data_IF_917895619322
#
_entry.id   IF_917895619322
#
_cell.length_a   1.000
_cell.length_b   1.000
_cell.length_c   1.000
_cell.angle_alpha   90.00
_cell.angle_beta   90.00
_cell.angle_gamma   90.00
#
_symmetry.space_group_name_H-M   'P 1'
#
loop_
_entity.id
_entity.type
_entity.pdbx_description
1 polymer ?
#
# COMPACT_ATOMS: atom_id res chain seq x y z
N UNK A 1 23.84 -19.28 2.02
CA UNK A 1 23.39 -18.29 1.16
C UNK A 1 23.18 -17.20 2.23
N UNK A 2 23.84 -15.86 2.68
CA UNK A 2 23.52 -14.72 3.44
C UNK A 2 21.97 -14.45 3.10
N UNK A 3 20.71 -15.17 4.30
CA UNK A 3 19.84 -14.47 3.66
C UNK A 3 19.58 -12.95 4.24
N UNK A 4 19.72 -11.71 3.07
CA UNK A 4 20.02 -10.31 3.07
C UNK A 4 18.59 -10.59 4.11
N UNK A 5 18.50 -9.92 5.52
CA UNK A 5 17.57 -9.31 6.52
C UNK A 5 16.94 -8.22 5.56
N UNK A 6 15.49 -8.63 5.29
CA UNK A 6 14.62 -7.97 4.54
C UNK A 6 14.80 -6.46 5.28
N UNK A 7 15.20 -5.44 4.50
CA UNK A 7 15.07 -4.37 5.47
C UNK A 7 14.06 -2.99 4.70
N UNK A 8 12.65 -2.71 4.93
CA UNK A 8 11.90 -2.09 4.42
C UNK A 8 12.49 -0.53 4.58
N UNK A 9 12.21 -0.20 3.26
CA UNK A 9 12.68 1.83 2.79
C UNK A 9 10.78 2.09 2.59
N UNK A 10 10.68 3.38 3.60
CA UNK A 10 9.62 4.12 3.14
C UNK A 10 9.88 4.47 2.02
N UNK A 11 8.14 4.76 1.15
CA UNK A 11 8.17 6.17 0.03
C UNK A 11 8.47 6.81 0.57
N UNK A 12 7.87 7.61 1.82
CA UNK A 12 8.06 8.28 1.99
C UNK A 12 9.44 8.88 2.43
N UNK A 13 10.27 8.19 2.98
CA UNK A 13 11.84 8.43 2.99
C UNK A 13 12.68 8.76 1.73
N UNK A 14 12.11 8.39 0.78
CA UNK A 14 12.36 8.40 -0.50
C UNK A 14 11.76 9.73 -1.25
N UNK A 15 11.01 10.91 -0.47
CA UNK A 15 10.21 12.13 -0.94
C UNK A 15 9.36 11.73 -1.09
N UNK A 16 8.53 10.70 -1.24
CA UNK A 16 7.35 11.01 -1.75
C UNK A 16 6.28 10.79 -0.76
N UNK A 17 4.73 11.46 -1.33
CA UNK A 17 4.26 11.87 -0.69
C UNK A 17 2.19 11.14 -0.49
N UNK A 18 2.50 10.73 0.46
CA UNK A 18 0.84 9.66 0.65
C UNK A 18 -0.19 10.42 0.30
N UNK A 19 -1.04 9.92 -0.23
CA UNK A 19 -2.00 10.42 -1.17
C UNK A 19 -3.32 9.44 -0.70
N UNK A 20 -4.27 10.35 -0.09
CA UNK A 20 -5.51 9.51 0.09
C UNK A 20 -6.71 9.38 -1.40
N UNK A 21 -6.45 8.64 -2.02
CA UNK A 21 -7.41 8.41 -3.10
C UNK A 21 -8.75 7.71 -2.56
N UNK A 22 -9.73 7.88 -3.30
CA UNK A 22 -11.20 7.46 -2.66
C UNK A 22 -11.72 6.02 -3.99
N UNK A 23 -12.26 5.55 -3.46
CA UNK A 23 -12.82 3.94 -3.97
C UNK A 23 -13.09 4.16 -5.34
N UNK A 24 -13.77 5.67 -5.55
CA UNK A 24 -14.03 6.04 -7.38
C UNK A 24 -12.89 6.08 -8.18
N UNK A 25 -12.06 7.04 -7.67
CA UNK A 25 -10.63 8.02 -7.82
C UNK A 25 -9.54 6.50 -8.30
N UNK A 26 -9.58 5.11 -7.68
CA UNK A 26 -8.62 4.20 -7.92
C UNK A 26 -9.48 3.14 -9.07
N UNK A 27 -10.96 3.43 -8.91
CA UNK A 27 -11.70 2.48 -10.11
C UNK A 27 -11.06 3.09 -11.82
N UNK A 28 -11.08 4.58 -11.90
CA UNK A 28 -10.44 5.13 -12.47
C UNK A 28 -9.30 5.21 -13.33
N UNK A 29 -8.43 4.94 -12.61
CA UNK A 29 -6.94 4.65 -12.65
C UNK A 29 -6.92 2.81 -12.99
N UNK A 30 -7.55 2.24 -11.94
CA UNK A 30 -7.20 0.70 -12.09
C UNK A 30 -8.53 -0.32 -13.02
N UNK A 31 -9.17 0.50 -14.54
CA UNK A 31 -10.15 -0.70 -15.21
C UNK A 31 -9.72 -1.79 -14.88
N UNK A 32 -8.88 -2.62 -14.82
CA UNK A 32 -8.83 -4.35 -14.27
C UNK A 32 -8.72 -4.41 -13.27
N UNK A 33 -8.25 -3.78 -12.24
CA UNK A 33 -7.71 -3.79 -11.02
C UNK A 33 -8.90 -3.55 -9.97
N UNK A 34 -10.13 -4.53 -9.88
CA UNK A 34 -10.82 -4.14 -8.92
C UNK A 34 -10.65 -3.74 -7.27
N UNK A 35 -10.52 -2.90 -6.54
CA UNK A 35 -10.56 -2.45 -5.10
C UNK A 35 -11.39 -3.95 -4.52
N UNK A 36 -10.85 -4.64 -4.04
CA UNK A 36 -11.89 -5.41 -3.05
C UNK A 36 -11.97 -5.03 -1.34
N UNK A 37 -12.73 -5.35 -1.37
CA UNK A 37 -13.49 -4.91 0.64
C UNK A 37 -12.04 -4.50 1.49
N UNK A 38 -11.64 -6.37 0.88
CA UNK A 38 -10.82 -6.86 2.29
C UNK A 38 -9.01 -6.20 2.01
N UNK A 39 -9.01 -5.63 0.39
CA UNK A 39 -7.88 -5.17 0.00
C UNK A 39 -7.72 -3.59 0.72
N UNK A 40 -6.74 -2.79 1.46
CA UNK A 40 -6.13 -1.79 1.48
C UNK A 40 -5.08 -1.51 0.81
N UNK A 41 -4.95 0.09 0.01
CA UNK A 41 -4.33 0.52 -1.15
C UNK A 41 -3.70 2.05 -0.13
N UNK A 42 -2.65 2.09 -0.26
CA UNK A 42 -1.71 3.42 -0.34
C UNK A 42 -1.14 3.89 -1.60
N UNK A 43 -1.13 5.05 -1.77
CA UNK A 43 -0.63 5.49 -3.23
C UNK A 43 0.02 6.55 -2.30
N UNK A 44 1.26 6.73 -3.20
CA UNK A 44 2.74 7.57 -2.99
C UNK A 44 2.99 8.45 -4.33
N UNK A 45 3.27 9.47 -4.38
CA UNK A 45 3.60 10.36 -5.68
C UNK A 45 4.64 11.50 -4.81
N UNK A 46 5.72 11.06 -6.13
CA UNK A 46 6.63 12.18 -6.09
C UNK A 46 6.42 13.62 -7.06
N UNK A 47 5.66 13.39 -7.95
CA UNK A 47 6.29 14.36 -9.47
C UNK A 47 6.19 13.47 -9.99
N UNK A 48 6.85 12.72 -10.15
CA UNK A 48 7.17 12.08 -11.65
C UNK A 48 6.49 10.40 -11.74
N UNK A 49 6.41 9.77 -9.97
CA UNK A 49 6.32 8.08 -10.61
C UNK A 49 5.59 8.42 -9.39
N UNK A 50 4.21 6.97 -9.93
CA UNK A 50 3.13 6.76 -8.62
C UNK A 50 3.96 4.97 -8.08
N UNK A 51 3.69 5.19 -6.66
CA UNK A 51 4.27 4.18 -6.54
C UNK A 51 2.70 3.34 -5.57
N UNK A 52 2.14 2.75 -5.76
CA UNK A 52 0.48 1.96 -5.17
C UNK A 52 1.20 0.60 -4.57
N UNK A 53 1.21 0.71 -2.89
CA UNK A 53 1.54 -0.25 -2.01
C UNK A 53 0.11 -0.70 -1.68
N UNK A 54 -0.02 -2.31 -1.75
CA UNK A 54 -1.32 -3.23 -1.48
C UNK A 54 -0.96 -3.91 -0.45
N UNK A 55 -2.06 -4.04 0.56
CA UNK A 55 -1.84 -4.52 1.08
C UNK A 55 -3.56 -5.16 2.13
N UNK A 56 -3.16 -6.29 2.84
CA UNK A 56 -4.76 -7.24 3.08
C UNK A 56 -5.26 -5.26 4.64
N UNK A 57 -6.44 -5.22 5.04
CA UNK A 57 -7.05 -4.32 5.32
C UNK A 57 -6.88 -5.37 7.22
N UNK A 58 -6.39 -4.36 7.90
CA UNK A 58 -6.25 -4.48 9.51
C UNK A 58 -7.26 -5.02 10.18
N UNK A 59 -8.95 -4.09 9.56
CA UNK A 59 -9.55 -5.17 10.26
C UNK A 59 -10.23 -6.65 9.80
N UNK A 60 -9.80 -7.00 8.64
CA UNK A 60 -9.86 -7.78 7.81
C UNK A 60 -9.15 -9.54 8.68
N UNK A 61 -7.88 -8.65 8.87
CA UNK A 61 -6.11 -9.41 9.53
C UNK A 61 -6.99 -9.59 10.72
N UNK A 62 -7.89 -8.60 11.91
CA UNK A 62 -8.15 -8.32 12.86
C UNK A 62 -9.32 -9.58 13.05
N UNK A 63 -10.24 -9.69 12.25
CA UNK A 63 -11.55 -10.75 11.94
C UNK A 63 -10.47 -12.01 11.71
N UNK A 64 -9.85 -12.64 11.08
CA UNK A 64 -9.65 -13.54 10.45
C UNK A 64 -8.37 -14.65 11.77
N UNK A 65 -7.84 -13.32 12.83
CA UNK A 65 -6.80 -13.23 13.77
C UNK A 65 -7.10 -14.84 14.62
N UNK A 66 -8.76 -14.89 14.73
CA UNK A 66 -8.33 -16.04 16.30
C UNK A 66 -8.86 -17.49 15.18
N UNK A 67 -9.65 -17.84 14.15
CA UNK A 67 -9.90 -18.51 13.51
C UNK A 67 -8.52 -19.23 12.96
N UNK A 68 -7.70 -18.05 12.04
CA UNK A 68 -6.64 -18.74 11.92
C UNK A 68 -5.84 -19.11 12.54
N UNK A 69 -5.44 -18.46 13.86
CA UNK A 69 -4.34 -18.66 14.95
C UNK A 69 -5.08 -20.59 15.33
N UNK A 70 -6.38 -20.63 15.74
CA UNK A 70 -6.83 -21.90 16.28
C UNK A 70 -6.42 -22.66 14.90
N UNK A 71 -6.67 -22.76 13.96
CA UNK A 71 -6.87 -23.72 12.46
C UNK A 71 -4.86 -24.01 12.65
N UNK A 72 -4.50 -22.97 12.07
CA UNK A 72 -2.84 -23.04 11.79
C UNK A 72 -1.86 -23.56 13.78
N UNK A 73 -2.77 -23.07 14.45
CA UNK A 73 -1.64 -23.85 15.91
C UNK A 73 -2.65 -25.48 15.42
N UNK A 74 -2.89 -25.80 15.08
CA UNK A 74 -3.25 -27.38 14.88
C UNK A 74 -2.43 -28.10 13.58
N UNK A 75 -2.73 -27.42 12.52
CA UNK A 75 -2.01 -27.80 11.79
C UNK A 75 -0.64 -27.99 11.47
N UNK A 76 -0.02 -27.13 11.54
CA UNK A 76 1.33 -26.72 11.50
C UNK A 76 2.29 -26.10 12.62
N UNK A 77 1.26 -26.11 13.82
CA UNK A 77 2.01 -25.47 15.29
C UNK A 77 2.16 -23.90 15.17
N UNK A 78 2.07 -23.37 16.64
CA UNK A 78 1.99 -22.01 16.87
C UNK A 78 3.13 -21.23 15.96
N UNK A 79 4.12 -21.77 16.43
CA UNK A 79 5.55 -20.87 15.56
C UNK A 79 4.98 -20.22 14.69
N UNK A 80 5.02 -21.00 13.28
CA UNK A 80 5.18 -21.16 11.82
C UNK A 80 3.62 -19.84 11.68
N UNK A 81 2.65 -20.28 12.28
CA UNK A 81 1.01 -19.93 12.12
C UNK A 81 1.61 -18.26 12.43
N UNK A 82 1.96 -17.92 13.67
CA UNK A 82 2.37 -16.93 14.57
C UNK A 82 3.74 -15.82 13.63
N UNK A 83 4.51 -16.26 12.89
CA UNK A 83 5.24 -15.52 12.02
C UNK A 83 4.43 -15.55 10.43
N UNK A 84 3.56 -16.33 10.33
CA UNK A 84 2.59 -15.88 8.90
C UNK A 84 1.84 -14.95 9.42
N UNK A 85 1.19 -14.79 10.33
CA UNK A 85 0.06 -13.73 11.58
C UNK A 85 0.87 -12.21 11.23
N UNK A 86 2.07 -12.20 12.08
CA UNK A 86 3.14 -11.09 11.72
C UNK A 86 3.77 -10.40 10.51
N UNK A 87 3.37 -11.42 8.98
CA UNK A 87 3.62 -10.88 7.83
C UNK A 87 2.54 -10.53 7.62
N UNK A 88 1.32 -10.64 7.80
CA UNK A 88 -0.05 -9.67 7.67
C UNK A 88 -0.28 -8.59 8.43
N UNK A 89 0.05 -8.59 10.24
CA UNK A 89 -0.63 -8.04 10.49
C UNK A 89 0.78 -6.51 10.33
N UNK A 90 2.19 -6.60 9.87
CA UNK A 90 3.09 -6.03 9.90
C UNK A 90 3.68 -5.91 8.40
N UNK A 91 3.17 -5.81 7.14
CA UNK A 91 3.38 -6.34 6.13
C UNK A 91 4.82 -5.24 5.47
N UNK A 92 4.94 -3.95 6.33
CA UNK A 92 6.15 -3.45 6.17
C UNK A 92 7.31 -3.78 6.71
N UNK A 93 7.25 -4.63 7.87
CA UNK A 93 8.30 -4.60 8.51
C UNK A 93 9.00 -6.56 7.89
N UNK A 94 7.83 -7.09 7.55
CA UNK A 94 8.25 -8.75 6.91
C UNK A 94 8.34 -8.86 5.44
N UNK A 95 7.80 -7.73 4.83
CA UNK A 95 8.14 -7.75 3.30
C UNK A 95 6.69 -8.77 2.70
N UNK A 96 5.57 -8.72 3.18
CA UNK A 96 4.48 -9.27 2.20
C UNK A 96 3.90 -8.53 1.88
N UNK A 97 4.24 -7.10 1.17
CA UNK A 97 3.81 -5.84 0.25
C UNK A 97 3.85 -6.24 -0.97
N UNK A 98 2.82 -6.29 -1.50
CA UNK A 98 2.95 -6.12 -3.12
C UNK A 98 2.96 -4.80 -3.26
N UNK A 99 3.81 -4.60 -4.47
CA UNK A 99 3.62 -2.79 -5.12
C UNK A 99 3.59 -2.72 -6.35
N UNK A 100 2.93 -1.77 -6.99
CA UNK A 100 3.03 -1.71 -8.32
C UNK A 100 3.33 0.18 -8.64
N UNK A 101 4.48 0.43 -9.56
CA UNK A 101 5.08 1.42 -9.40
C UNK A 101 5.18 2.03 -10.87
N UNK A 102 4.95 3.18 -11.61
CA UNK A 102 4.38 3.71 -13.09
C UNK A 102 4.67 5.00 -13.35
N UNK A 103 5.89 5.53 -14.00
CA UNK A 103 5.84 6.93 -14.26
C UNK A 103 4.56 7.59 -14.86
N UNK A 104 4.35 8.85 -14.39
CA UNK A 104 3.14 9.84 -14.84
C UNK A 104 3.74 10.68 -15.16
N UNK A 105 3.71 10.75 -16.60
CA UNK A 105 4.41 11.88 -17.67
C UNK A 105 3.71 13.14 -17.96
N UNK A 106 4.28 14.26 -17.35
CA UNK A 106 3.67 15.78 -17.16
C UNK A 106 3.41 15.71 -18.41
N UNK A 107 1.96 15.76 -19.03
CA UNK A 107 1.21 16.25 -20.46
C UNK A 107 0.29 14.89 -21.60
N UNK A 108 0.88 14.01 -20.82
CA UNK A 108 0.23 12.41 -21.54
C UNK A 108 -0.59 11.67 -20.46
N UNK A 109 -0.50 12.29 -19.67
CA UNK A 109 -1.91 11.45 -18.53
C UNK A 109 -3.16 10.89 -18.90
N UNK A 110 -3.66 9.52 -18.70
CA UNK A 110 -4.97 9.38 -18.56
C UNK A 110 -5.98 10.86 -18.16
N UNK A 111 -6.78 11.31 -18.52
CA UNK A 111 -7.94 12.01 -17.50
C UNK A 111 -8.30 10.91 -16.33
N UNK A 112 -7.82 9.90 -16.06
CA UNK A 112 -7.97 8.87 -14.80
C UNK A 112 -6.87 9.32 -13.79
N UNK A 113 -5.71 9.49 -14.30
CA UNK A 113 -4.68 10.32 -13.43
C UNK A 113 -4.84 11.40 -12.49
N UNK A 114 -5.16 12.49 -12.94
CA UNK A 114 -5.64 13.69 -12.65
C UNK A 114 -5.97 13.93 -11.13
N UNK A 115 -7.27 12.96 -10.70
CA UNK A 115 -7.31 13.46 -9.28
C UNK A 115 -5.86 13.25 -8.37
N UNK A 116 -5.04 12.03 -8.92
CA UNK A 116 -3.17 11.97 -7.65
C UNK A 116 -3.18 13.36 -7.87
N UNK A 117 -2.61 13.56 -9.49
CA UNK A 117 -1.68 15.12 -9.36
C UNK A 117 -2.60 16.17 -9.09
N UNK A 118 -3.42 16.83 -8.85
CA UNK A 118 -4.35 17.46 -8.19
C UNK A 118 -4.10 17.28 -6.46
N UNK A 119 -4.14 16.14 -5.96
CA UNK A 119 -3.98 15.58 -4.61
C UNK A 119 -2.85 16.48 -4.14
N UNK A 120 -2.10 16.36 -5.39
CA UNK A 120 -0.63 16.18 -4.84
C UNK A 120 -0.27 17.86 -5.14
N UNK A 121 -0.68 18.54 -5.75
CA UNK A 121 -0.71 20.10 -6.25
C UNK A 121 -0.70 20.43 -4.82
N UNK A 122 -2.73 20.01 -4.74
CA UNK A 122 -3.13 20.77 -3.33
C UNK A 122 -2.18 20.79 -2.15
N UNK A 123 -1.59 19.94 -2.06
CA UNK A 123 -0.55 19.37 -0.73
C UNK A 123 0.70 20.22 -0.40
N UNK A 124 1.12 20.34 -1.54
CA UNK A 124 2.74 20.91 -1.89
C UNK A 124 1.74 22.56 -1.74
N UNK A 125 1.11 23.21 -2.51
CA UNK A 125 0.41 24.49 -2.48
C UNK A 125 0.14 24.80 -0.70
N UNK A 126 -0.33 23.51 0.03
CA UNK A 126 -0.62 23.74 1.48
C UNK A 126 0.59 23.85 2.38
N UNK A 127 1.38 22.79 1.69
CA UNK A 127 2.54 22.56 2.49
C UNK A 127 3.23 24.36 2.42
N UNK A 128 2.95 25.15 1.47
CA UNK A 128 4.23 25.86 0.97
C UNK A 128 3.55 27.48 1.71
N UNK A 129 2.00 27.28 2.61
CA UNK A 129 1.36 28.35 3.13
C UNK A 129 1.41 27.95 4.40
N UNK A 130 2.26 27.67 4.86
CA UNK A 130 3.02 27.07 6.18
C UNK A 130 4.22 27.75 6.78
N UNK A 131 4.91 28.29 5.51
CA UNK A 131 6.23 28.86 6.09
C UNK A 131 6.00 30.07 5.61
#
# INVERSE_FOLDING_TARGET
MAVQSYKYESPLDKGYIRIKLSRSQHKAIFKVRKIRILDAYAYYYNGENVVVEHFLARWFVALIFVPFLLIGTLADGFPSTWQELKKCLFPHRYGSLSADSWRVIPGKHSVDEQPIVDSWLKRMADAKKVD
#
